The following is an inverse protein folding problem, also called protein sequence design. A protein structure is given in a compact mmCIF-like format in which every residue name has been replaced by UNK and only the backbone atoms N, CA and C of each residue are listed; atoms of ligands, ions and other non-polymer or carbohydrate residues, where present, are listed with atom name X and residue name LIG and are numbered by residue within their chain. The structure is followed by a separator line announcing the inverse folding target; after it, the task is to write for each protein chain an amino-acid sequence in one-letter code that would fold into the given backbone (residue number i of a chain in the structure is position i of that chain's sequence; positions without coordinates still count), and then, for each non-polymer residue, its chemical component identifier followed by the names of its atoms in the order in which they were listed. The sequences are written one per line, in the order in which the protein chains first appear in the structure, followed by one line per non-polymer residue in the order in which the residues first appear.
data_IF_405310689508
#
_entry.id   IF_405310689508
#
_cell.length_a   1.000
_cell.length_b   1.000
_cell.length_c   1.000
_cell.angle_alpha   90.00
_cell.angle_beta   90.00
_cell.angle_gamma   90.00
#
_symmetry.space_group_name_H-M   'P 1'
#
loop_
_entity.id
_entity.type
_entity.pdbx_description
1 polymer ?
#
# COMPACT_ATOMS: atom_id res chain seq x y z
N UNK A 1 7.08 16.17 4.44
CA UNK A 1 5.35 16.46 3.78
C UNK A 1 5.65 16.72 2.41
N UNK A 2 6.91 16.95 1.96
CA UNK A 2 7.00 17.89 0.37
C UNK A 2 6.52 16.86 -0.55
N UNK A 3 6.40 15.32 -0.20
CA UNK A 3 6.11 14.52 -1.80
C UNK A 3 4.57 14.17 -1.30
N UNK A 4 3.77 14.01 -0.48
CA UNK A 4 2.63 14.36 -1.09
C UNK A 4 1.84 15.63 -1.18
N UNK A 5 2.64 17.06 -1.12
CA UNK A 5 2.20 18.18 -1.69
C UNK A 5 2.67 18.13 -3.05
N UNK A 6 3.43 17.05 -3.57
CA UNK A 6 3.55 17.27 -4.67
C UNK A 6 3.02 16.27 -5.59
N UNK A 7 2.30 15.46 -5.24
CA UNK A 7 1.60 14.02 -5.74
C UNK A 7 0.06 14.88 -5.64
N UNK A 8 -0.22 15.43 -4.82
CA UNK A 8 -1.82 16.47 -4.96
C UNK A 8 -1.48 17.60 -6.05
N UNK A 9 -0.64 17.89 -5.70
CA UNK A 9 -0.45 18.89 -7.11
C UNK A 9 -0.50 18.68 -8.52
N UNK A 10 0.57 17.85 -8.66
CA UNK A 10 0.53 16.33 -9.98
C UNK A 10 -0.95 16.34 -10.49
N UNK A 11 -1.57 15.79 -9.45
CA UNK A 11 -3.38 15.09 -9.68
C UNK A 11 -4.17 16.27 -9.97
N UNK A 12 -3.96 17.10 -9.31
CA UNK A 12 -4.75 18.70 -9.97
C UNK A 12 -4.53 19.17 -10.78
N UNK A 13 -3.34 18.77 -11.38
CA UNK A 13 -2.84 19.66 -12.93
C UNK A 13 -3.51 18.31 -14.09
N UNK A 14 -3.01 17.32 -13.98
CA UNK A 14 -3.92 16.29 -14.21
C UNK A 14 -5.19 16.24 -14.65
N UNK A 15 -6.29 16.28 -13.47
CA UNK A 15 -7.81 16.71 -13.83
C UNK A 15 -8.04 18.17 -14.47
N UNK A 16 -7.49 19.05 -14.24
CA UNK A 16 -7.59 20.50 -15.13
C UNK A 16 -7.24 20.31 -16.87
N UNK A 17 -5.76 18.97 -17.00
CA UNK A 17 -6.05 18.90 -18.42
C UNK A 17 -6.85 17.74 -19.01
N UNK A 18 -7.30 16.82 -18.09
CA UNK A 18 -8.31 16.28 -18.69
C UNK A 18 -9.86 17.36 -19.02
N UNK A 19 -9.82 18.28 -17.75
CA UNK A 19 -11.04 18.80 -18.05
C UNK A 19 -10.93 19.78 -19.29
N UNK A 20 -9.34 20.39 -19.66
CA UNK A 20 -9.52 21.11 -20.71
C UNK A 20 -9.50 20.40 -22.46
N UNK A 21 -8.84 18.98 -22.33
CA UNK A 21 -9.05 17.96 -23.07
C UNK A 21 -10.60 17.74 -24.02
N UNK A 22 -11.21 18.12 -22.62
CA UNK A 22 -13.31 17.37 -22.79
C UNK A 22 -13.51 18.71 -23.33
N UNK A 23 -13.16 20.13 -22.95
CA UNK A 23 -13.58 21.15 -23.09
C UNK A 23 -13.06 21.71 -25.42
N UNK A 24 -11.97 20.54 -25.31
CA UNK A 24 -11.36 21.22 -27.06
C UNK A 24 -12.24 19.70 -27.44
N UNK A 25 -12.41 18.35 -27.03
CA UNK A 25 -13.07 17.73 -27.92
C UNK A 25 -14.19 18.36 -28.30
N UNK A 26 -14.95 18.44 -27.05
CA UNK A 26 -16.60 19.25 -27.42
C UNK A 26 -16.55 20.56 -28.09
N UNK A 27 -15.69 21.23 -28.44
CA UNK A 27 -15.20 22.69 -29.58
C UNK A 27 -15.11 22.42 -30.81
N UNK A 28 -13.76 21.26 -30.74
CA UNK A 28 -13.11 20.53 -31.75
C UNK A 28 -14.05 20.15 -33.20
N UNK A 29 -13.70 20.45 -34.47
CA UNK A 29 -14.17 19.00 -35.24
C UNK A 29 -14.77 17.92 -34.83
N UNK A 30 -15.52 17.43 -35.33
CA UNK A 30 -15.73 16.07 -35.25
C UNK A 30 -14.89 15.06 -35.52
N UNK A 31 -14.70 15.80 -36.56
CA UNK A 31 -13.47 15.10 -37.57
C UNK A 31 -12.12 15.28 -37.19
N UNK A 32 -11.66 16.10 -36.15
CA UNK A 32 -10.49 16.24 -35.43
C UNK A 32 -10.52 14.81 -35.13
N UNK A 33 -9.71 13.97 -34.85
CA UNK A 33 -9.21 12.69 -34.19
C UNK A 33 -8.39 12.85 -33.39
N UNK A 34 -7.73 13.44 -33.52
CA UNK A 34 -6.09 13.86 -32.40
C UNK A 34 -6.50 13.95 -31.07
N UNK A 35 -7.01 14.50 -30.43
CA UNK A 35 -7.41 15.05 -29.47
C UNK A 35 -7.92 13.26 -28.24
N UNK A 36 -9.63 13.10 -28.96
CA UNK A 36 -10.51 12.32 -28.87
C UNK A 36 -9.30 10.89 -28.13
N UNK A 37 -8.32 10.18 -28.70
CA UNK A 37 -7.31 8.88 -27.69
C UNK A 37 -6.69 9.84 -26.81
N UNK A 38 -5.96 11.11 -26.55
CA UNK A 38 -5.10 11.43 -25.64
C UNK A 38 -6.21 11.91 -24.39
N UNK A 39 -7.35 12.13 -24.77
CA UNK A 39 -8.49 12.40 -23.41
C UNK A 39 -8.69 10.78 -22.87
N UNK A 40 -9.13 10.19 -24.19
CA UNK A 40 -9.49 8.77 -23.42
C UNK A 40 -8.42 7.87 -22.76
N UNK A 41 -6.95 7.79 -22.45
CA UNK A 41 -5.73 7.66 -22.00
C UNK A 41 -5.88 8.27 -20.36
N UNK A 42 -6.00 9.63 -20.51
CA UNK A 42 -5.65 10.39 -19.69
C UNK A 42 -6.80 10.48 -18.56
N UNK A 43 -8.17 9.70 -19.47
CA UNK A 43 -9.44 9.34 -18.09
C UNK A 43 -9.27 8.24 -17.18
N UNK A 44 -8.08 6.97 -18.37
CA UNK A 44 -7.82 5.76 -17.65
C UNK A 44 -6.64 6.19 -16.38
N UNK A 45 -5.75 6.77 -17.42
CA UNK A 45 -4.70 6.94 -16.01
C UNK A 45 -4.90 7.77 -14.66
N UNK A 46 -5.98 8.52 -15.09
CA UNK A 46 -6.09 9.46 -13.34
C UNK A 46 -6.47 8.60 -12.45
N UNK A 47 -7.47 7.75 -12.80
CA UNK A 47 -7.97 6.82 -11.12
C UNK A 47 -7.03 5.99 -11.08
N UNK A 48 -6.01 5.63 -11.72
CA UNK A 48 -4.66 4.52 -11.24
C UNK A 48 -4.00 5.49 -10.57
N UNK A 49 -3.75 6.64 -10.56
CA UNK A 49 -2.89 7.68 -10.35
C UNK A 49 -3.46 8.26 -9.11
N UNK A 50 -4.75 8.84 -8.82
CA UNK A 50 -5.59 8.76 -7.75
C UNK A 50 -5.29 7.43 -6.79
N UNK A 51 -5.63 6.14 -6.62
CA UNK A 51 -5.19 5.10 -6.04
C UNK A 51 -4.28 5.31 -5.45
N UNK A 52 -2.92 5.05 -6.42
CA UNK A 52 -1.57 4.97 -6.01
C UNK A 52 -1.54 6.05 -5.07
N UNK A 53 -1.81 7.28 -5.26
CA UNK A 53 -1.71 8.26 -4.26
C UNK A 53 -2.17 7.82 -3.02
N UNK A 54 -3.21 7.51 -2.76
CA UNK A 54 -4.37 7.42 -1.81
C UNK A 54 -4.11 6.18 -1.48
N UNK A 55 -2.87 5.06 -1.82
CA UNK A 55 -2.18 4.13 -1.02
C UNK A 55 -1.07 4.64 -0.79
N UNK A 56 -0.25 5.65 -0.70
CA UNK A 56 0.89 6.26 -0.50
C UNK A 56 0.71 7.10 0.79
N UNK A 57 -0.55 7.69 0.90
CA UNK A 57 -0.99 8.33 2.26
C UNK A 57 -1.18 7.34 3.17
N UNK A 58 -1.98 6.02 3.08
CA UNK A 58 -2.00 5.27 4.08
C UNK A 58 -0.86 4.59 4.34
N UNK A 59 0.44 4.32 3.68
CA UNK A 59 1.26 3.92 4.02
C UNK A 59 2.35 4.67 4.97
N UNK A 60 2.14 5.77 4.68
CA UNK A 60 2.99 6.88 5.68
C UNK A 60 2.37 7.40 6.76
N UNK A 61 0.85 7.29 7.30
CA UNK A 61 0.12 7.17 8.13
C UNK A 61 0.03 6.01 8.74
N UNK A 62 -0.21 4.67 8.57
CA UNK A 62 0.10 3.84 8.82
C UNK A 62 1.23 2.84 9.24
N UNK A 63 2.19 3.56 9.19
CA UNK A 63 3.73 3.43 9.99
C UNK A 63 3.52 3.91 11.67
N UNK A 64 2.79 5.07 11.39
CA UNK A 64 2.86 5.91 12.60
C UNK A 64 1.88 5.38 13.78
N UNK A 65 0.51 4.68 13.82
CA UNK A 65 0.04 4.06 14.50
C UNK A 65 0.69 2.52 14.77
N UNK A 66 1.43 1.29 13.75
CA UNK A 66 1.94 0.51 14.27
C UNK A 66 2.82 0.61 15.61
N UNK A 67 4.03 1.44 15.21
CA UNK A 67 4.95 2.10 16.18
C UNK A 67 4.44 2.56 17.49
N UNK A 68 3.57 3.21 17.99
CA UNK A 68 3.48 3.84 19.10
C UNK A 68 2.90 2.58 19.89
N UNK A 69 1.91 1.67 19.49
CA UNK A 69 1.84 0.32 20.80
C UNK A 69 2.52 -0.70 20.63
N UNK A 70 3.53 -0.21 20.43
CA UNK A 70 4.46 -0.85 20.92
C UNK A 70 5.96 -0.37 21.79
N UNK A 71 6.07 0.48 22.01
CA UNK A 71 6.61 1.64 22.99
C UNK A 71 6.04 1.90 24.22
N UNK A 72 4.76 1.99 24.23
CA UNK A 72 3.85 2.22 25.37
C UNK A 72 3.89 1.48 26.47
N UNK A 73 3.63 -0.18 26.31
CA UNK A 73 3.97 -1.43 26.92
C UNK A 73 5.23 -1.59 27.74
N UNK A 74 6.11 -0.39 27.43
CA UNK A 74 7.32 -0.52 28.59
C UNK A 74 7.49 0.52 29.52
N UNK A 75 6.90 0.74 30.34
CA UNK A 75 7.04 1.54 31.28
C UNK A 75 5.99 1.40 32.70
N UNK A 76 6.11 0.58 33.30
CA UNK A 76 5.71 0.40 34.27
C UNK A 76 5.25 -1.26 34.89
N UNK A 77 5.76 -1.78 34.93
CA UNK A 77 5.68 -2.94 36.66
C UNK A 77 6.93 -3.57 36.65
N UNK A 78 7.83 -2.98 37.60
CA UNK A 78 8.88 -4.06 38.26
C UNK A 78 8.05 -5.19 39.37
N UNK A 79 8.98 -6.35 39.49
CA UNK A 79 8.71 -7.01 40.30
C UNK A 79 6.63 -8.10 40.34
N UNK A 80 6.91 -9.38 40.13
CA UNK A 80 7.33 -10.56 40.91
C UNK A 80 7.84 -11.65 40.43
N UNK A 81 8.47 -12.78 41.47
CA UNK A 81 8.86 -13.71 41.10
C UNK A 81 8.01 -14.95 41.13
N UNK A 82 8.05 -15.95 40.41
CA UNK A 82 7.68 -17.18 40.51
C UNK A 82 7.98 -18.16 39.77
N UNK A 83 9.27 -18.75 39.77
CA UNK A 83 9.62 -20.14 39.13
C UNK A 83 8.33 -21.66 39.44
N UNK A 84 7.64 -22.02 38.07
CA UNK A 84 7.54 -23.51 38.04
C UNK A 84 7.70 -24.02 36.56
N UNK A 85 8.84 -24.79 37.14
CA UNK A 85 9.59 -26.31 36.08
C UNK A 85 7.88 -26.98 35.82
N UNK A 86 7.83 -27.70 35.01
CA UNK A 86 7.18 -29.12 34.39
C UNK A 86 7.11 -29.23 33.12
N UNK A 87 8.34 -30.27 32.94
CA UNK A 87 8.47 -31.37 32.76
C UNK A 87 7.34 -32.09 32.81
N UNK A 88 7.50 -33.01 31.35
CA UNK A 88 7.28 -33.81 30.59
C UNK A 88 6.82 -33.59 29.29
N UNK A 89 7.73 -33.99 27.82
CA UNK A 89 7.85 -35.39 28.17
C UNK A 89 8.94 -36.04 26.77
N UNK A 90 10.21 -36.03 27.35
CA UNK A 90 11.01 -36.79 25.70
C UNK A 90 10.22 -38.70 25.16
N UNK A 91 9.91 -38.52 24.22
CA UNK A 91 9.89 -39.57 23.42
C UNK A 91 10.43 -39.39 22.51
N UNK A 92 11.74 -39.97 22.41
CA UNK A 92 12.44 -41.10 21.63
C UNK A 92 12.04 -40.98 20.50
N UNK A 93 13.03 -40.28 19.31
CA UNK A 93 12.99 -41.69 17.79
C UNK A 93 13.37 -42.92 18.14
N UNK A 94 13.03 -43.64 16.77
CA UNK A 94 13.82 -44.17 16.32
C UNK A 94 14.51 -44.22 15.28
N UNK A 95 16.04 -44.34 14.73
CA UNK A 95 16.27 -44.10 13.16
C UNK A 95 16.13 -45.66 12.55
N UNK A 96 16.19 -45.76 11.52
CA UNK A 96 16.70 -46.57 10.61
C UNK A 96 15.31 -47.06 9.62
N UNK A 97 15.51 -47.28 8.54
CA UNK A 97 16.38 -47.25 7.63
C UNK A 97 15.88 -47.46 6.08
N UNK A 98 16.37 -46.92 4.94
CA UNK A 98 16.71 -47.35 3.85
C UNK A 98 15.35 -48.15 3.40
N UNK A 99 14.52 -48.26 1.86
CA UNK A 99 14.30 -48.51 0.41
C UNK A 99 13.24 -47.99 0.03
N UNK A 100 13.83 -47.39 -1.46
CA UNK A 100 13.69 -48.16 -2.14
C UNK A 100 12.87 -49.35 -3.45
N UNK A 101 12.13 -48.34 -4.11
CA UNK A 101 10.40 -49.01 -4.94
C UNK A 101 9.95 -48.03 -5.49
N UNK A 102 10.06 -47.57 -6.94
CA UNK A 102 9.72 -48.10 -8.10
C UNK A 102 10.57 -46.78 -9.06
#
# INVERSE_FOLDING_TARGET
MKLQELTAKALRRGDKLANTLRKLVAKSDPNDASIKPLLKELEKALPRLHRLADQQEHLSTGQGERRIQKVSAKAGHEHAAASKSRSGKVKRQPASALAGAE
#
